data_IF_520914652312
#
_entry.id   IF_520914652312
#
_cell.length_a   1.000
_cell.length_b   1.000
_cell.length_c   1.000
_cell.angle_alpha   90.00
_cell.angle_beta   90.00
_cell.angle_gamma   90.00
#
_symmetry.space_group_name_H-M   'P 1'
#
loop_
_entity.id
_entity.type
_entity.pdbx_description
1 polymer ?
#
# COMPACT_ATOMS: atom_id res chain seq x y z
N UNK A 1 14.32 -4.16 4.34
CA UNK A 1 12.99 -4.79 3.76
C UNK A 1 12.68 -6.36 3.83
N UNK A 2 11.36 -6.74 4.35
CA UNK A 2 11.23 -8.10 4.50
C UNK A 2 10.31 -8.60 3.27
N UNK A 3 10.25 -9.27 2.01
CA UNK A 3 8.98 -10.18 1.02
C UNK A 3 8.56 -11.08 2.33
N UNK A 4 7.50 -10.79 1.68
CA UNK A 4 6.55 -11.74 2.89
C UNK A 4 5.40 -12.05 1.79
N UNK A 5 4.60 -13.54 2.17
CA UNK A 5 2.93 -13.71 1.74
C UNK A 5 2.22 -14.49 2.34
N UNK A 6 1.07 -14.03 2.35
CA UNK A 6 -0.51 -14.09 2.58
C UNK A 6 -1.19 -13.01 2.69
N UNK A 7 -1.76 -12.65 3.35
CA UNK A 7 -3.39 -11.40 3.73
C UNK A 7 -2.22 -10.16 4.60
N UNK A 8 -2.50 -9.13 3.90
CA UNK A 8 -1.65 -8.18 4.44
C UNK A 8 -2.45 -7.57 5.38
N UNK A 9 -4.02 -7.88 5.39
CA UNK A 9 -4.54 -7.63 6.78
C UNK A 9 -4.77 -8.32 7.88
N UNK A 10 -3.78 -9.52 7.81
CA UNK A 10 -3.49 -10.33 8.95
C UNK A 10 -2.07 -10.08 9.46
N UNK A 11 -1.32 -9.15 9.20
CA UNK A 11 -0.34 -8.58 9.51
C UNK A 11 0.17 -7.42 10.98
N UNK A 12 0.64 -8.07 11.62
CA UNK A 12 0.67 -7.22 13.24
C UNK A 12 1.98 -6.33 12.80
N UNK A 13 1.23 -5.36 12.04
CA UNK A 13 1.62 -3.68 12.26
C UNK A 13 1.47 -2.47 12.64
N UNK A 14 1.97 -1.39 12.80
CA UNK A 14 1.48 -0.39 13.14
C UNK A 14 0.55 0.38 11.88
N UNK A 15 0.65 0.36 11.01
CA UNK A 15 0.74 0.61 9.63
C UNK A 15 0.40 -0.53 8.19
N UNK A 16 -0.99 -0.27 7.73
CA UNK A 16 -0.93 -1.02 6.41
C UNK A 16 -1.16 0.08 5.47
N UNK A 17 -0.70 -0.48 4.12
CA UNK A 17 -0.94 0.55 3.14
C UNK A 17 -1.60 -0.05 2.36
N UNK A 18 -2.70 0.69 1.88
CA UNK A 18 -3.98 0.06 0.88
C UNK A 18 -3.38 0.84 -0.27
N UNK A 19 -3.86 0.20 -0.97
CA UNK A 19 -3.46 0.78 -2.60
C UNK A 19 -4.78 1.55 -3.30
N UNK A 20 -5.22 2.58 -3.67
CA UNK A 20 -5.88 3.32 -3.88
C UNK A 20 -6.44 3.91 -5.24
N UNK A 21 -7.59 4.47 -6.13
CA UNK A 21 -7.37 5.30 -7.34
C UNK A 21 -7.55 6.78 -6.37
N UNK A 22 -7.76 7.81 -7.27
CA UNK A 22 -8.08 9.04 -7.19
C UNK A 22 -9.52 9.17 -6.60
N UNK A 23 -10.54 8.28 -6.99
CA UNK A 23 -12.31 8.63 -7.17
C UNK A 23 -13.08 8.32 -6.60
N UNK A 24 -12.56 7.33 -5.66
CA UNK A 24 -13.11 7.16 -4.60
C UNK A 24 -13.82 5.85 -4.66
N UNK A 25 -13.02 4.68 -5.34
CA UNK A 25 -13.89 3.17 -5.68
C UNK A 25 -13.05 2.43 -4.78
N UNK A 26 -13.42 1.77 -4.02
CA UNK A 26 -12.76 0.14 -3.54
C UNK A 26 -13.51 -1.12 -4.09
N UNK A 27 -13.56 -0.89 -5.09
CA UNK A 27 -14.57 -2.12 -5.81
C UNK A 27 -13.76 -3.62 -6.34
N UNK A 28 -12.44 -3.38 -6.37
CA UNK A 28 -11.51 -5.04 -6.57
C UNK A 28 -10.79 -5.03 -5.84
N UNK A 29 -9.73 -6.32 -5.31
CA UNK A 29 -8.63 -6.37 -4.97
C UNK A 29 -8.56 -6.10 -3.52
N UNK A 30 -7.28 -5.49 -3.31
CA UNK A 30 -7.13 -5.56 -1.92
C UNK A 30 -7.68 -4.00 -1.65
N UNK A 31 -8.37 -3.25 -2.55
CA UNK A 31 -8.63 -2.05 -1.97
C UNK A 31 -10.11 -2.54 -1.81
N UNK A 32 -11.23 -3.68 -1.93
CA UNK A 32 -12.33 -3.91 -1.38
C UNK A 32 -12.12 -4.39 0.05
N UNK A 33 -10.81 -5.31 0.22
CA UNK A 33 -10.31 -5.84 1.38
C UNK A 33 -10.56 -5.28 2.34
N UNK A 34 -9.81 -3.61 2.06
CA UNK A 34 -9.26 -2.77 2.90
C UNK A 34 -11.46 -2.43 3.24
N UNK A 35 -11.93 -1.68 2.47
CA UNK A 35 -13.19 -1.43 2.62
C UNK A 35 -14.30 -2.10 3.59
N UNK A 36 -14.02 -3.65 3.46
CA UNK A 36 -14.57 -4.58 4.71
C UNK A 36 -14.01 -4.59 5.75
N UNK A 37 -12.73 -4.45 6.15
CA UNK A 37 -12.07 -4.80 7.29
C UNK A 37 -12.12 -3.30 7.77
N UNK A 38 -11.94 -1.92 7.25
CA UNK A 38 -11.90 -0.80 7.80
C UNK A 38 -12.70 0.25 7.23
N UNK A 39 -14.32 0.14 7.31
CA UNK A 39 -15.27 0.84 6.75
C UNK A 39 -15.36 2.33 7.54
N UNK A 40 -14.80 2.85 8.09
CA UNK A 40 -14.06 4.08 8.65
C UNK A 40 -13.46 5.08 7.68
N UNK A 41 -12.11 3.88 7.14
CA UNK A 41 -11.21 4.36 6.20
C UNK A 41 -11.70 4.43 5.12
N UNK A 42 -12.52 3.58 4.56
CA UNK A 42 -13.44 4.32 3.20
C UNK A 42 -14.00 5.19 3.17
N UNK A 43 -15.02 5.35 4.39
CA UNK A 43 -15.38 6.97 4.44
C UNK A 43 -14.73 7.94 4.32
N UNK A 44 -13.63 7.94 4.93
CA UNK A 44 -12.37 9.17 4.90
C UNK A 44 -11.96 9.14 3.57
N UNK A 45 -12.00 8.18 3.05
CA UNK A 45 -11.31 8.03 1.78
C UNK A 45 -12.16 8.55 0.48
N UNK A 46 -13.34 8.15 0.42
CA UNK A 46 -14.14 8.99 -0.20
C UNK A 46 -14.81 10.11 -0.11
N UNK A 47 -14.96 10.87 1.17
CA UNK A 47 -14.87 11.98 1.63
C UNK A 47 -13.29 12.79 0.98
N UNK A 48 -12.29 12.10 0.92
CA UNK A 48 -11.03 13.04 0.53
C UNK A 48 -11.29 12.97 -0.98
N UNK A 49 -11.61 11.94 -1.32
CA UNK A 49 -11.65 11.93 -3.27
C UNK A 49 -12.62 12.94 -3.50
N UNK A 50 -13.99 12.92 -3.20
CA UNK A 50 -14.96 14.42 -3.21
C UNK A 50 -14.04 15.92 -3.23
N UNK A 51 -13.22 16.16 -1.90
CA UNK A 51 -13.08 17.18 -1.74
C UNK A 51 -11.22 17.29 -2.96
N UNK A 52 -11.62 16.30 -3.52
CA UNK A 52 -10.07 16.55 -5.06
C UNK A 52 -8.31 16.57 -3.81
N UNK A 53 -8.85 15.30 -2.88
CA UNK A 53 -7.67 15.76 -2.05
C UNK A 53 -6.79 14.49 -1.85
N UNK A 54 -6.90 13.79 -2.75
CA UNK A 54 -6.69 12.49 -3.22
C UNK A 54 -5.89 12.06 -4.65
N UNK A 55 -4.39 12.41 -4.63
CA UNK A 55 -3.72 12.49 -5.87
C UNK A 55 -2.83 10.92 -5.64
N UNK A 56 -1.88 11.38 -6.68
CA UNK A 56 -0.54 10.62 -6.55
C UNK A 56 0.41 11.73 -6.18
N UNK A 57 1.46 10.72 -5.34
CA UNK A 57 2.21 11.48 -5.01
C UNK A 57 2.66 12.04 -3.21
N UNK A 58 0.55 11.61 -3.16
CA UNK A 58 0.61 12.28 -1.52
C UNK A 58 -0.21 10.84 -0.87
N UNK A 59 0.03 10.63 0.38
CA UNK A 59 -0.40 9.58 1.20
C UNK A 59 -2.09 10.11 1.74
N UNK A 60 -2.95 8.96 2.02
CA UNK A 60 -4.05 9.83 2.61
C UNK A 60 -4.10 9.09 3.86
N UNK A 61 -3.73 9.37 5.09
CA UNK A 61 -3.20 8.72 6.26
C UNK A 61 -4.71 8.59 7.21
N UNK A 62 -4.73 7.99 7.53
CA UNK A 62 -5.83 7.18 8.10
C UNK A 62 -5.62 6.97 9.71
N UNK A 63 -6.00 7.45 11.14
CA UNK A 63 -5.50 6.85 11.99
C UNK A 63 -6.87 5.89 12.23
N UNK A 64 -7.20 4.76 12.94
CA UNK A 64 -7.88 3.21 13.63
C UNK A 64 -8.46 4.52 14.63
N UNK A 65 -7.64 4.81 15.51
CA UNK A 65 -8.60 4.97 16.80
C UNK A 65 -8.48 3.38 17.75
N UNK A 66 -7.25 2.75 17.03
CA UNK A 66 -7.65 1.03 18.14
C UNK A 66 -6.47 1.10 18.93
N UNK A 67 -6.63 0.38 20.35
CA UNK A 67 -5.92 0.24 21.05
C UNK A 67 -4.70 -0.84 20.53
N UNK A 68 -4.99 -1.57 19.26
CA UNK A 68 -3.94 -2.47 19.12
C UNK A 68 -3.82 -2.26 17.53
N UNK A 69 -2.68 -2.97 16.89
CA UNK A 69 -2.31 -2.89 15.38
C UNK A 69 -3.39 -3.13 14.44
N UNK A 70 -4.12 -2.63 13.10
CA UNK A 70 -3.19 -1.44 13.10
C UNK A 70 -3.48 -0.05 13.86
N UNK A 71 -2.64 1.01 13.55
CA UNK A 71 -2.86 2.21 14.28
C UNK A 71 -3.31 2.98 13.06
N UNK A 72 -2.58 2.71 11.96
CA UNK A 72 -3.22 3.46 11.04
C UNK A 72 -3.17 2.98 9.52
N UNK A 73 -3.95 3.48 8.15
CA UNK A 73 -4.48 2.75 7.16
C UNK A 73 -3.29 3.85 6.59
N UNK A 74 -2.74 3.66 5.65
CA UNK A 74 -2.28 4.54 4.55
C UNK A 74 -2.42 4.12 3.16
N UNK A 75 -3.45 5.41 2.98
CA UNK A 75 -3.97 5.14 1.47
C UNK A 75 -2.68 5.89 0.17
N UNK A 76 -2.46 4.80 -0.40
CA UNK A 76 -1.25 5.04 -1.60
C UNK A 76 -1.86 4.42 -3.07
N UNK A 77 -2.52 6.30 -3.30
CA UNK A 77 -2.85 6.33 -4.93
C UNK A 77 -1.70 5.70 -6.10
N UNK A 78 -1.92 4.91 -6.31
CA UNK A 78 -1.46 3.61 -7.56
C UNK A 78 -2.27 4.33 -8.62
N UNK A 79 -3.20 4.42 -8.90
CA UNK A 79 -3.91 4.85 -10.01
C UNK A 79 -4.82 6.00 -9.97
N UNK A 80 -4.76 7.03 -10.86
CA UNK A 80 -5.29 7.71 -10.80
C UNK A 80 -7.14 7.61 -11.20
N UNK A 81 -7.29 6.25 -12.38
CA UNK A 81 -8.84 6.41 -12.09
C UNK A 81 -8.74 4.77 -12.10
N UNK A 82 -9.93 4.12 -11.23
CA UNK A 82 -10.11 2.97 -11.04
C UNK A 82 -10.37 1.99 -12.06
N UNK A 83 -10.21 2.03 -14.14
CA UNK A 83 -10.15 1.51 -15.24
C UNK A 83 -8.33 1.52 -15.77
N UNK A 84 -7.40 2.90 -14.99
CA UNK A 84 -6.16 3.15 -15.45
C UNK A 84 -5.40 2.39 -15.04
N UNK A 85 -4.03 1.99 -16.04
CA UNK A 85 -2.48 1.63 -15.50
C UNK A 85 -2.35 2.25 -14.55
N UNK A 86 -1.66 1.38 -13.54
CA UNK A 86 -0.53 2.12 -12.67
C UNK A 86 0.59 2.89 -13.34
N UNK A 87 1.18 4.37 -13.23
CA UNK A 87 2.39 4.77 -13.91
C UNK A 87 3.31 4.46 -12.58
N UNK A 88 4.78 4.43 -13.23
CA UNK A 88 5.80 4.10 -12.72
C UNK A 88 6.07 5.79 -11.69
N UNK A 89 6.11 6.73 -12.52
CA UNK A 89 6.38 7.86 -11.79
C UNK A 89 5.21 8.18 -10.62
N UNK A 90 4.15 7.86 -10.56
CA UNK A 90 3.30 7.90 -9.56
C UNK A 90 3.60 6.82 -8.34
N UNK A 91 3.96 5.98 -8.66
CA UNK A 91 4.73 5.35 -7.61
C UNK A 91 5.98 5.53 -7.03
N UNK A 92 7.04 6.35 -7.94
CA UNK A 92 8.46 6.42 -7.28
C UNK A 92 7.92 7.86 -6.52
N UNK A 93 7.16 8.80 -6.69
CA UNK A 93 6.68 10.04 -5.95
C UNK A 93 5.79 10.01 -4.69
N UNK A 94 4.98 8.80 -4.78
CA UNK A 94 4.52 7.97 -3.87
C UNK A 94 5.40 7.67 -2.61
N UNK A 95 6.14 6.55 -2.94
CA UNK A 95 6.99 5.63 -2.49
C UNK A 95 8.20 7.23 -1.55
N UNK A 96 8.47 8.25 -2.32
CA UNK A 96 9.01 9.19 -1.78
C UNK A 96 7.87 9.71 -0.18
N UNK A 97 6.98 10.50 -0.49
CA UNK A 97 5.86 10.96 0.35
C UNK A 97 5.54 9.29 1.57
N UNK A 98 5.70 8.53 1.24
CA UNK A 98 5.26 7.07 1.97
C UNK A 98 6.69 7.41 3.01
N UNK A 99 7.50 7.28 2.65
CA UNK A 99 8.79 7.23 3.28
C UNK A 99 8.95 8.57 4.18
N UNK A 100 8.41 9.89 4.18
CA UNK A 100 7.94 10.83 4.68
C UNK A 100 7.40 10.70 5.71
N UNK A 101 6.06 10.26 5.10
CA UNK A 101 4.84 10.13 6.30
C UNK A 101 4.98 9.15 7.34
N UNK A 102 6.07 7.96 6.83
CA UNK A 102 6.41 7.27 7.80
C UNK A 102 7.51 7.93 9.35
N UNK A 103 8.24 8.49 8.96
CA UNK A 103 9.08 9.39 9.64
C UNK A 103 8.74 10.01 10.50
N UNK A 104 7.64 11.06 10.00
CA UNK A 104 6.85 11.73 10.38
C UNK A 104 5.70 11.41 11.53
N UNK A 105 5.36 9.83 11.76
CA UNK A 105 3.98 9.36 12.18
C UNK A 105 5.49 8.77 13.68
N UNK A 106 6.49 8.60 13.31
CA UNK A 106 7.74 7.83 13.92
C UNK A 106 7.10 5.95 13.99
N UNK A 107 6.08 5.81 13.01
CA UNK A 107 6.08 4.23 12.72
C UNK A 107 7.45 3.50 12.51
N UNK A 108 7.04 2.32 13.12
CA UNK A 108 8.28 1.19 13.47
C UNK A 108 7.81 -0.04 12.41
N UNK A 109 6.61 -0.56 12.07
CA UNK A 109 6.71 -1.42 11.54
C UNK A 109 5.13 -0.95 10.31
N UNK A 110 5.44 -1.74 9.25
CA UNK A 110 4.27 -1.15 8.74
C UNK A 110 4.38 -2.45 7.15
N UNK A 111 3.53 -2.68 6.91
CA UNK A 111 2.85 -3.68 5.54
C UNK A 111 2.46 -2.78 4.41
N UNK A 112 3.52 -3.31 3.49
CA UNK A 112 3.20 -2.59 2.41
C UNK A 112 2.64 -3.43 0.38
N UNK A 113 1.74 -3.85 0.27
CA UNK A 113 1.77 -4.17 -1.17
C UNK A 113 2.83 -4.17 -2.33
N UNK A 114 2.52 -4.82 -3.14
CA UNK A 114 3.27 -4.88 -4.37
C UNK A 114 2.34 -3.46 -5.37
N UNK A 115 2.90 -2.74 -5.14
CA UNK A 115 2.82 -1.31 -5.60
C UNK A 115 2.38 -1.38 -6.98
N UNK A 116 0.83 -0.95 -7.31
CA UNK A 116 0.48 -1.30 -8.61
C UNK A 116 1.19 -2.17 -9.39
N UNK A 117 1.25 -3.33 -8.61
CA UNK A 117 1.66 -4.93 -9.80
C UNK A 117 0.21 -5.26 -10.57
N UNK A 118 -0.45 -5.53 -9.12
CA UNK A 118 -1.49 -6.45 -9.80
C UNK A 118 -2.82 -6.05 -10.83
N UNK A 119 -3.82 -5.53 -10.41
CA UNK A 119 -4.80 -4.35 -11.48
C UNK A 119 -3.83 -3.18 -12.33
N UNK A 120 -2.81 -2.78 -11.71
CA UNK A 120 -1.99 -1.41 -12.21
C UNK A 120 -1.21 -2.12 -13.52
N UNK A 121 -0.63 -3.26 -13.60
CA UNK A 121 -0.06 -4.00 -14.47
C UNK A 121 1.90 -3.92 -14.51
N UNK A 122 1.99 -2.89 -13.37
CA UNK A 122 3.54 -2.97 -13.53
C UNK A 122 4.47 -4.03 -13.25
N UNK A 123 5.56 -4.10 -13.48
CA UNK A 123 5.99 -5.30 -13.07
C UNK A 123 6.53 -5.42 -12.10
N UNK A 124 6.20 -6.83 -11.35
CA UNK A 124 6.88 -6.78 -9.94
C UNK A 124 8.45 -6.59 -9.85
N UNK A 125 9.14 -7.23 -10.19
CA UNK A 125 10.61 -7.00 -10.38
C UNK A 125 11.61 -5.62 -9.70
N UNK A 126 10.43 -4.77 -11.00
CA UNK A 126 11.14 -3.24 -10.93
C UNK A 126 10.29 -1.81 -9.88
N UNK A 127 9.38 -2.84 -9.95
CA UNK A 127 8.77 -1.98 -8.56
C UNK A 127 9.39 -2.67 -6.98
N UNK A 128 9.80 -3.61 -7.49
CA UNK A 128 10.63 -4.21 -5.74
C UNK A 128 11.91 -3.38 -5.63
N UNK A 129 12.60 -3.26 -6.52
CA UNK A 129 13.80 -2.55 -6.71
C UNK A 129 13.66 -1.19 -6.05
N UNK A 130 12.34 -0.32 -6.67
CA UNK A 130 11.87 0.91 -6.37
C UNK A 130 11.69 1.09 -4.44
N UNK A 131 11.11 0.11 -4.11
CA UNK A 131 10.53 -0.21 -3.01
C UNK A 131 12.16 -0.11 -1.90
N UNK A 132 12.68 -1.04 -2.13
CA UNK A 132 14.20 -1.69 -1.57
C UNK A 132 14.68 -0.32 -1.64
N UNK A 133 14.97 0.20 -2.29
CA UNK A 133 15.41 1.56 -1.95
C UNK A 133 15.11 3.00 -1.57
N UNK A 134 13.47 3.09 -1.80
CA UNK A 134 13.18 3.86 -0.83
C UNK A 134 13.10 3.65 0.35
N UNK A 135 13.12 2.28 1.02
CA UNK A 135 12.57 1.91 2.89
C UNK A 135 13.88 1.77 2.99
N UNK A 136 15.04 1.79 2.49
CA UNK A 136 16.53 1.89 2.36
C UNK A 136 16.74 2.92 3.83
N UNK A 137 16.27 4.44 3.12
CA UNK A 137 16.50 5.41 3.73
C UNK A 137 15.91 5.29 5.22
N UNK A 138 14.81 4.17 5.85
CA UNK A 138 14.41 4.29 7.52
C UNK A 138 14.64 2.55 7.28
N UNK A 139 16.07 2.47 7.69
CA UNK A 139 16.71 0.71 7.95
C UNK A 139 16.10 0.08 9.25
N UNK A 140 15.96 1.57 10.33
CA UNK A 140 15.37 0.84 11.37
C UNK A 140 13.85 0.59 11.75
N UNK A 141 13.32 0.90 10.39
CA UNK A 141 11.62 0.48 10.31
C UNK A 141 11.44 -0.67 9.38
N UNK A 142 10.76 -1.61 10.06
CA UNK A 142 10.12 -3.01 9.94
C UNK A 142 9.20 -3.02 8.60
N UNK A 143 9.76 -3.06 7.60
CA UNK A 143 8.96 -3.12 6.19
C UNK A 143 9.17 -4.42 5.53
N UNK A 144 7.50 -4.84 5.93
CA UNK A 144 7.20 -6.40 5.32
C UNK A 144 6.70 -6.06 4.29
N UNK A 145 6.80 -6.31 3.08
CA UNK A 145 6.40 -6.33 1.44
C UNK A 145 5.66 -7.91 1.28
N UNK A 146 4.43 -7.47 1.08
CA UNK A 146 3.78 -8.06 0.59
C UNK A 146 3.63 -8.75 -1.71
N UNK A 147 4.33 -9.69 -1.49
CA UNK A 147 4.38 -9.93 -3.21
C UNK A 147 3.22 -10.41 -3.69
N UNK A 148 3.27 -10.10 -4.99
CA UNK A 148 1.75 -10.69 -5.64
C UNK A 148 2.03 -11.81 -5.58
N UNK A 149 0.27 -12.12 -5.36
CA UNK A 149 -0.21 -13.67 -5.46
C UNK A 149 0.30 -14.38 -6.77
N UNK A 150 0.50 -15.46 -6.35
CA UNK A 150 0.90 -16.21 -7.02
C UNK A 150 2.56 -16.01 -7.91
N UNK A 151 3.29 -15.38 -7.39
CA UNK A 151 4.87 -15.13 -7.46
C UNK A 151 5.95 -16.68 -7.09
N UNK A 152 6.34 -17.07 -8.04
CA UNK A 152 6.76 -18.54 -8.00
C UNK A 152 7.82 -18.38 -6.58
N UNK A 153 7.96 -19.54 -5.56
CA UNK A 153 9.29 -19.41 -5.09
C UNK A 153 10.66 -19.80 -5.19
N UNK A 154 11.66 -19.99 -4.23
CA UNK A 154 13.34 -19.64 -4.96
C UNK A 154 13.12 -21.12 -5.76
N UNK A 155 12.35 -22.34 -5.64
CA UNK A 155 12.25 -23.37 -6.74
C UNK A 155 11.77 -23.60 -8.18
N UNK A 156 10.99 -21.99 -8.11
CA UNK A 156 9.98 -21.93 -9.40
C UNK A 156 8.95 -22.63 -9.48
N UNK A 157 8.16 -22.80 -7.40
CA UNK A 157 6.84 -23.34 -7.77
C UNK A 157 5.50 -21.55 -7.27
N UNK A 158 4.64 -21.91 -7.64
CA UNK A 158 4.03 -20.72 -7.51
C UNK A 158 3.41 -21.25 -6.07
N UNK A 159 3.52 -20.55 -5.26
CA UNK A 159 2.36 -20.81 -3.93
C UNK A 159 0.90 -20.17 -4.01
N UNK A 160 0.54 -21.22 -3.28
CA UNK A 160 -1.09 -21.25 -3.59
C UNK A 160 -1.48 -20.06 -2.16
N UNK A 161 -1.84 -19.44 -1.96
CA UNK A 161 -2.69 -18.33 -1.03
C UNK A 161 -3.90 -18.73 -0.43
#
# INVERSE_FOLDING_TARGET
MQIVQGNILEADAEALVNTVNCVGVMGKGIALQFRQAFPENFKEYAKACRGGLVRPGKMLVVATNRLVNPRYIINFPTKRYWKAKSRMEDIESGLTALVSDVRRLGIRSIAVPALGCGLGGLPWPEVQRRMRDAFEQLPEVRWLVYEPAGTPDAKGRNRSY
#
